data_IF_309249106271
#
_entry.id   IF_309249106271
#
_cell.length_a   1.000
_cell.length_b   1.000
_cell.length_c   1.000
_cell.angle_alpha   90.00
_cell.angle_beta   90.00
_cell.angle_gamma   90.00
#
_symmetry.space_group_name_H-M   'P 1'
#
loop_
_entity.id
_entity.type
_entity.pdbx_description
1 polymer ?
#
# COMPACT_ATOMS: atom_id res chain seq x y z
N UNK A 1 -8.99 13.91 0.75
CA UNK A 1 -8.42 14.79 0.93
C UNK A 1 -7.51 14.77 -0.55
N UNK A 2 -8.10 16.00 -1.87
CA UNK A 2 -7.61 16.59 -2.76
C UNK A 2 -6.39 17.11 -2.18
N UNK A 3 -4.51 16.89 -2.24
CA UNK A 3 -4.28 17.63 -2.43
C UNK A 3 -3.88 18.90 -3.36
N UNK A 4 -3.85 20.45 -3.04
CA UNK A 4 -3.60 21.65 -4.08
C UNK A 4 -3.00 21.18 -5.69
N UNK A 5 -3.57 21.25 -6.35
CA UNK A 5 -3.06 20.88 -8.41
C UNK A 5 -2.06 20.81 -8.25
N UNK A 6 -0.75 22.24 -7.77
CA UNK A 6 0.37 22.11 -8.22
C UNK A 6 1.58 21.37 -7.00
N UNK A 7 1.58 20.90 -5.82
CA UNK A 7 1.66 20.13 -5.06
C UNK A 7 1.71 18.37 -5.83
N UNK A 8 1.46 18.02 -6.66
CA UNK A 8 0.95 16.78 -7.37
C UNK A 8 1.77 17.08 -8.82
N UNK A 9 2.15 18.10 -8.85
CA UNK A 9 3.20 18.06 -10.21
C UNK A 9 4.64 17.72 -10.32
N UNK A 10 5.05 17.81 -8.84
CA UNK A 10 6.40 17.74 -8.55
C UNK A 10 6.93 16.52 -7.48
N UNK A 11 7.70 15.52 -8.13
CA UNK A 11 8.16 14.53 -7.33
C UNK A 11 7.94 12.87 -7.56
N UNK A 12 8.43 12.51 -6.96
CA UNK A 12 9.01 10.81 -7.36
C UNK A 12 7.58 10.25 -6.74
N UNK A 13 6.41 9.36 -7.23
CA UNK A 13 5.40 8.72 -6.77
C UNK A 13 5.66 7.06 -6.78
N UNK A 14 5.19 6.42 -6.04
CA UNK A 14 5.06 5.14 -5.85
C UNK A 14 3.54 4.77 -5.20
N UNK A 15 3.63 3.90 -5.77
CA UNK A 15 2.13 2.99 -5.47
C UNK A 15 2.48 1.62 -4.75
N UNK A 16 1.41 1.66 -3.95
CA UNK A 16 1.26 0.31 -3.01
C UNK A 16 -0.20 -0.09 -3.36
N UNK A 17 -0.32 -1.16 -3.91
CA UNK A 17 -1.52 -2.19 -3.73
C UNK A 17 -1.96 -3.12 -2.85
N UNK A 18 -3.00 -3.23 -1.79
CA UNK A 18 -3.07 -4.44 -1.62
C UNK A 18 -4.49 -5.25 -1.91
N UNK A 19 -4.28 -6.21 -2.32
CA UNK A 19 -5.42 -7.10 -3.16
C UNK A 19 -6.41 -7.54 -2.43
N UNK A 20 -7.57 -6.96 -2.74
CA UNK A 20 -8.82 -7.83 -1.53
C UNK A 20 -9.34 -8.82 -2.10
N UNK A 21 -9.63 -10.01 -1.20
CA UNK A 21 -10.46 -11.11 -1.90
C UNK A 21 -11.84 -10.94 -1.52
N UNK A 22 -12.71 -12.25 -1.22
CA UNK A 22 -14.31 -12.19 -1.40
C UNK A 22 -14.71 -11.03 -0.12
N UNK A 23 -13.98 -11.29 0.92
CA UNK A 23 -14.18 -10.87 2.30
C UNK A 23 -13.74 -9.42 2.56
N UNK A 24 -12.36 -8.94 2.06
CA UNK A 24 -11.57 -7.67 2.27
C UNK A 24 -11.60 -6.66 1.15
N UNK A 25 -11.46 -5.53 1.35
CA UNK A 25 -11.56 -4.47 -0.07
C UNK A 25 -9.82 -4.18 -0.74
N UNK A 26 -9.87 -4.37 -1.56
CA UNK A 26 -8.67 -3.88 -2.47
C UNK A 26 -8.17 -1.88 -1.80
N UNK A 27 -6.91 -2.01 -1.55
CA UNK A 27 -6.59 -0.49 -1.01
C UNK A 27 -5.31 -0.08 -2.33
N UNK A 28 -5.98 1.25 -2.68
CA UNK A 28 -4.37 1.67 -3.56
C UNK A 28 -3.88 2.70 -2.72
N UNK A 29 -2.93 2.56 -2.11
CA UNK A 29 -2.25 4.16 -1.77
C UNK A 29 -1.04 4.40 -2.37
N UNK A 30 -0.85 5.20 -2.80
CA UNK A 30 0.27 6.55 -3.06
C UNK A 30 0.86 7.49 -2.85
N UNK A 31 2.57 7.21 -2.60
CA UNK A 31 3.64 8.24 -1.59
C UNK A 31 4.28 8.55 -2.25
N UNK A 32 4.31 10.34 -2.30
CA UNK A 32 5.17 11.28 -2.95
C UNK A 32 6.49 11.04 -2.14
N UNK A 33 7.27 10.83 -3.10
CA UNK A 33 8.84 10.93 -2.07
C UNK A 33 9.61 12.55 -2.55
N UNK A 34 9.71 13.01 -1.66
CA UNK A 34 10.80 14.14 -1.25
C UNK A 34 11.56 14.14 -0.53
N UNK A 35 12.71 13.79 -1.12
CA UNK A 35 14.40 13.71 -0.56
C UNK A 35 14.18 12.39 0.21
N UNK A 36 14.19 12.67 1.39
CA UNK A 36 14.22 11.55 2.83
C UNK A 36 13.17 11.37 3.38
N UNK A 37 11.98 12.52 2.84
CA UNK A 37 10.74 12.19 3.57
C UNK A 37 9.86 11.47 2.38
N UNK A 38 8.68 10.92 3.31
CA UNK A 38 7.30 10.34 2.38
C UNK A 38 6.05 10.57 2.48
N UNK A 39 5.15 11.42 1.75
CA UNK A 39 4.16 11.27 2.32
C UNK A 39 3.40 10.78 1.57
N UNK A 40 2.40 10.14 2.23
CA UNK A 40 1.05 9.90 1.90
C UNK A 40 0.18 10.77 1.04
N UNK A 41 -0.13 11.05 -0.20
CA UNK A 41 -0.91 11.71 -1.05
C UNK A 41 -2.14 11.38 -1.84
N UNK A 42 -2.47 9.73 -1.52
CA UNK A 42 -3.86 9.61 -2.08
C UNK A 42 -4.01 7.73 -1.33
N UNK A 43 -4.46 7.84 -0.86
CA UNK A 43 -5.45 6.45 -0.35
C UNK A 43 -6.96 6.07 -0.54
N UNK A 44 -7.04 5.05 -1.19
CA UNK A 44 -8.59 4.62 -2.25
C UNK A 44 -8.82 2.91 -1.48
N UNK A 45 -9.69 3.01 -0.76
CA UNK A 45 -10.44 1.82 -0.82
C UNK A 45 -11.88 1.38 -1.73
N UNK A 46 -11.26 0.45 -2.14
CA UNK A 46 -12.49 -0.25 -3.30
C UNK A 46 -14.07 -0.95 -3.00
N UNK A 47 -14.49 -1.00 -3.36
CA UNK A 47 -15.83 -1.48 -2.43
C UNK A 47 -15.37 -3.10 -2.52
N UNK A 48 -15.29 -3.38 -1.42
CA UNK A 48 -15.63 -5.24 -1.35
C UNK A 48 -16.35 -5.80 -2.10
N UNK A 49 -15.60 -6.90 -3.12
CA UNK A 49 -15.99 -7.53 -4.46
C UNK A 49 -16.12 -6.88 -5.49
N UNK A 50 -14.79 -6.08 -5.67
CA UNK A 50 -14.77 -5.12 -6.83
C UNK A 50 -13.49 -5.96 -7.15
N UNK A 51 -13.83 -6.28 -8.36
CA UNK A 51 -13.54 -6.72 -9.32
C UNK A 51 -12.15 -6.47 -10.24
N UNK A 52 -11.01 -7.52 -10.24
CA UNK A 52 -9.49 -7.18 -10.11
C UNK A 52 -9.46 -6.21 -11.57
N UNK A 53 -10.19 -6.44 -12.52
CA UNK A 53 -10.12 -5.93 -13.94
C UNK A 53 -10.59 -4.04 -13.90
N UNK A 54 -11.42 -3.90 -12.64
CA UNK A 54 -11.70 -2.28 -12.27
C UNK A 54 -10.48 -2.00 -11.46
N UNK A 55 -10.07 -2.60 -10.76
CA UNK A 55 -9.26 -1.95 -9.62
C UNK A 55 -7.69 -1.73 -10.62
N UNK A 56 -7.36 -2.60 -11.58
CA UNK A 56 -6.70 -2.34 -12.62
C UNK A 56 -6.68 -0.87 -13.37
N UNK A 57 -8.13 -0.47 -14.26
CA UNK A 57 -8.37 0.24 -14.47
C UNK A 57 -8.06 1.88 -13.44
N UNK A 58 -8.52 1.37 -12.23
CA UNK A 58 -8.28 2.62 -11.39
C UNK A 58 -7.03 3.39 -11.03
N UNK A 59 -6.23 1.80 -10.91
CA UNK A 59 -4.57 1.98 -11.13
C UNK A 59 -3.90 2.78 -12.38
N UNK A 60 -4.61 2.49 -13.27
CA UNK A 60 -4.20 3.23 -14.98
C UNK A 60 -4.73 4.59 -14.94
N UNK A 61 -5.92 4.87 -14.18
CA UNK A 61 -6.23 6.38 -14.60
C UNK A 61 -5.45 7.05 -13.46
N UNK A 62 -5.02 6.48 -12.21
CA UNK A 62 -3.83 7.57 -11.26
C UNK A 62 -2.58 7.54 -12.05
N UNK A 63 -2.14 6.26 -12.75
CA UNK A 63 -1.18 6.68 -13.36
C UNK A 63 -0.77 7.69 -14.32
N UNK A 64 -2.11 8.04 -15.23
CA UNK A 64 -1.89 8.48 -16.39
C UNK A 64 -2.11 9.76 -16.03
N UNK A 65 -3.06 10.67 -14.51
CA UNK A 65 -2.88 11.28 -13.92
C UNK A 65 -1.78 12.30 -13.36
N UNK A 66 -0.69 11.37 -12.44
CA UNK A 66 0.42 11.79 -11.68
C UNK A 66 1.35 11.06 -11.91
N UNK A 67 1.88 11.40 -13.60
CA UNK A 67 2.61 11.46 -15.00
C UNK A 67 4.08 10.94 -14.32
N UNK A 68 4.68 10.48 -12.82
CA UNK A 68 5.84 10.60 -12.10
C UNK A 68 5.66 9.23 -11.84
N UNK A 69 4.70 8.34 -11.72
CA UNK A 69 4.84 7.22 -11.46
C UNK A 69 5.98 6.13 -11.44
N UNK A 70 7.07 6.19 -10.25
CA UNK A 70 8.24 5.69 -10.35
C UNK A 70 8.29 3.72 -10.46
N UNK A 71 7.27 3.28 -9.37
CA UNK A 71 7.41 2.06 -9.23
C UNK A 71 5.79 1.81 -8.53
N UNK A 72 5.03 0.39 -9.07
CA UNK A 72 3.86 0.07 -8.35
C UNK A 72 4.47 -1.34 -7.47
N UNK A 73 4.29 -1.76 -6.75
CA UNK A 73 4.29 -2.74 -5.58
C UNK A 73 3.10 -3.38 -5.20
N UNK A 74 2.54 -4.56 -5.51
CA UNK A 74 1.50 -5.53 -5.04
C UNK A 74 1.74 -6.49 -4.19
N UNK A 75 0.62 -6.19 -3.62
CA UNK A 75 0.57 -8.01 -2.66
C UNK A 75 0.14 -8.94 -3.72
N UNK A 76 0.76 -9.84 -4.10
CA UNK A 76 0.39 -10.80 -5.12
C UNK A 76 0.31 -12.21 -4.73
N UNK A 77 0.30 -11.75 -3.43
CA UNK A 77 -0.66 -13.32 -2.49
C UNK A 77 -1.67 -14.18 -2.92
N UNK A 78 -1.22 -15.01 -3.60
CA UNK A 78 -2.75 -15.82 -4.35
C UNK A 78 -3.40 -15.11 -5.39
N UNK A 79 -2.65 -13.92 -6.12
CA UNK A 79 -3.36 -12.82 -7.28
C UNK A 79 -2.37 -12.61 -8.25
N UNK A 80 -1.19 -14.18 -8.39
CA UNK A 80 -0.44 -13.43 -9.47
C UNK A 80 -0.47 -13.08 -10.55
N UNK A 81 -1.55 -13.47 -10.77
CA UNK A 81 -2.12 -13.24 -12.38
C UNK A 81 -2.40 -11.55 -12.77
N UNK A 82 -2.70 -11.28 -11.50
CA UNK A 82 -2.78 -9.72 -11.53
C UNK A 82 -1.48 -8.49 -12.09
N UNK A 83 -0.52 -9.39 -11.23
CA UNK A 83 0.43 -8.38 -11.41
C UNK A 83 0.80 -8.48 -13.17
N UNK A 84 1.18 -9.77 -13.79
CA UNK A 84 0.99 -9.89 -15.14
C UNK A 84 0.20 -8.90 -15.98
N UNK A 85 -0.98 -9.31 -15.72
CA UNK A 85 -2.08 -8.34 -16.51
C UNK A 85 -1.90 -6.66 -15.75
N UNK A 86 -1.61 -6.44 -14.93
CA UNK A 86 -1.24 -4.67 -14.68
C UNK A 86 -0.16 -4.16 -15.57
N UNK A 87 1.09 -5.21 -15.84
CA UNK A 87 2.00 -4.84 -16.35
C UNK A 87 1.80 -5.04 -18.19
N UNK A 88 0.78 -5.00 -18.41
CA UNK A 88 0.45 -5.32 -19.74
C UNK A 88 -0.68 -3.79 -20.63
N UNK A 89 -1.23 -3.02 -19.02
CA UNK A 89 -2.11 -2.12 -19.33
C UNK A 89 -1.36 -0.63 -18.93
N UNK A 90 -0.23 -1.05 -18.07
CA UNK A 90 0.41 0.01 -17.62
C UNK A 90 1.65 0.58 -17.78
N UNK A 91 2.33 1.68 -18.20
CA UNK A 91 3.86 1.81 -18.47
C UNK A 91 4.65 2.00 -17.35
N UNK A 92 4.32 2.13 -16.03
CA UNK A 92 4.81 1.63 -14.76
C UNK A 92 5.72 0.64 -14.16
N UNK A 93 6.74 0.32 -14.33
CA UNK A 93 7.53 -1.28 -13.39
C UNK A 93 6.84 -2.01 -12.49
N UNK A 94 5.93 -2.92 -12.48
CA UNK A 94 4.98 -3.65 -11.22
C UNK A 94 5.45 -4.51 -11.13
N UNK A 95 6.03 -4.39 -9.56
CA UNK A 95 6.66 -5.89 -8.75
C UNK A 95 5.57 -6.42 -7.84
N UNK A 96 5.13 -7.64 -7.71
CA UNK A 96 4.57 -8.67 -7.18
C UNK A 96 5.53 -8.45 -5.48
N UNK A 97 5.06 -8.69 -4.86
CA UNK A 97 5.35 -8.64 -3.47
C UNK A 97 4.49 -9.84 -2.59
N UNK A 98 5.49 -11.35 -2.34
CA UNK A 98 4.61 -12.29 -1.72
C UNK A 98 4.90 -11.57 0.35
N UNK A 99 3.67 -11.26 0.74
CA UNK A 99 3.52 -11.60 2.48
C UNK A 99 4.18 -12.36 2.92
N UNK A 100 4.97 -12.75 3.50
CA UNK A 100 5.67 -13.83 4.20
C UNK A 100 6.36 -13.50 5.14
N UNK A 101 5.84 -14.09 6.47
CA UNK A 101 6.63 -14.04 7.78
C UNK A 101 7.95 -12.78 7.94
N UNK A 102 8.84 -13.09 6.86
CA UNK A 102 10.00 -12.49 7.40
C UNK A 102 9.76 -11.24 6.34
N UNK A 103 9.12 -11.17 4.76
CA UNK A 103 8.73 -9.91 4.45
C UNK A 103 8.37 -8.93 4.94
N UNK A 104 7.13 -9.39 6.20
CA UNK A 104 6.22 -8.53 6.95
C UNK A 104 6.94 -7.81 7.63
N UNK A 105 8.03 -8.85 8.45
CA UNK A 105 9.11 -8.08 9.26
C UNK A 105 9.55 -6.93 9.03
N UNK A 106 10.13 -7.36 7.76
CA UNK A 106 10.96 -6.45 7.46
C UNK A 106 10.40 -4.92 6.99
N UNK A 107 9.07 -4.63 6.44
CA UNK A 107 8.23 -3.86 5.42
C UNK A 107 8.16 -2.96 7.08
N UNK A 108 7.36 -3.93 7.86
CA UNK A 108 6.88 -2.77 8.95
C UNK A 108 8.09 -2.33 9.55
N UNK A 109 8.82 -3.46 10.17
CA UNK A 109 10.09 -3.26 10.48
C UNK A 109 10.65 -1.51 9.98
N UNK A 110 10.88 -1.59 8.50
CA UNK A 110 11.18 -0.11 7.57
C UNK A 110 10.31 0.60 8.08
N UNK A 111 8.71 1.16 7.95
CA UNK A 111 8.18 2.02 8.27
C UNK A 111 8.05 2.48 9.61
N UNK A 112 8.08 1.78 10.64
CA UNK A 112 8.28 2.15 12.07
C UNK A 112 9.63 2.62 11.90
N UNK A 113 10.61 2.14 11.44
CA UNK A 113 11.80 3.60 11.44
C UNK A 113 11.44 4.52 10.72
N UNK A 114 10.70 4.22 10.01
CA UNK A 114 10.77 5.99 8.74
C UNK A 114 9.52 6.76 9.89
N UNK A 115 8.36 6.21 10.62
CA UNK A 115 7.65 7.22 11.50
C UNK A 115 8.45 7.54 12.97
N UNK A 116 9.43 6.92 13.33
CA UNK A 116 9.89 7.47 14.51
C UNK A 116 11.26 8.67 14.06
N UNK A 117 11.79 8.31 12.75
CA UNK A 117 12.82 9.61 12.06
C UNK A 117 11.48 10.44 11.75
N UNK A 118 10.34 10.77 11.69
CA UNK A 118 9.97 11.47 11.38
C UNK A 118 9.71 11.85 9.85
N UNK A 119 10.00 10.55 9.25
CA UNK A 119 10.34 10.66 7.53
C UNK A 119 8.65 10.23 6.95
N UNK A 120 8.33 9.40 7.66
CA UNK A 120 6.88 9.60 7.03
C UNK A 120 5.73 10.23 7.58
N UNK A 121 4.73 10.49 6.41
CA UNK A 121 3.91 11.74 6.59
C UNK A 121 2.52 10.70 5.97
N UNK A 122 1.08 10.92 6.80
CA UNK A 122 -0.01 10.73 6.07
C UNK A 122 -0.75 11.53 7.12
N UNK A 123 -2.35 11.77 6.21
CA UNK A 123 -2.91 12.93 6.63
C UNK A 123 -3.84 11.92 7.61
N UNK A 124 -4.45 12.67 8.54
CA UNK A 124 -5.49 12.35 9.78
C UNK A 124 -6.29 11.43 8.55
N UNK A 125 -6.29 9.89 9.11
CA UNK A 125 -7.40 8.80 8.53
C UNK A 125 -7.96 7.91 9.79
N UNK A 126 -9.02 8.32 10.13
CA UNK A 126 -9.24 7.13 12.09
C UNK A 126 -8.56 5.78 11.53
N UNK A 127 -9.14 5.39 10.17
CA UNK A 127 -9.45 3.81 9.61
C UNK A 127 -7.96 3.47 9.81
N UNK A 128 -7.15 4.15 8.77
CA UNK A 128 -5.63 3.76 8.50
C UNK A 128 -4.80 4.17 10.10
N UNK A 129 -4.97 4.77 10.80
CA UNK A 129 -4.51 5.08 11.93
C UNK A 129 -4.96 3.31 13.17
N UNK A 130 -6.48 3.31 12.90
CA UNK A 130 -6.28 2.14 13.74
C UNK A 130 -6.00 1.36 13.76
N UNK A 131 -6.18 0.87 12.09
CA UNK A 131 -4.95 -0.35 11.55
C UNK A 131 -3.47 -0.40 11.95
N UNK A 132 -3.18 0.68 12.00
CA UNK A 132 -1.54 1.30 12.20
C UNK A 132 -1.39 0.57 13.37
N UNK A 133 -2.52 1.69 14.52
CA UNK A 133 -2.11 0.73 16.22
C UNK A 133 -2.60 -0.34 16.61
N UNK A 134 -3.23 -1.27 15.72
CA UNK A 134 -3.98 -2.60 15.94
C UNK A 134 -2.95 -3.34 16.18
N UNK A 135 -2.52 -3.09 14.87
CA UNK A 135 -1.03 -4.18 14.59
C UNK A 135 -0.32 -4.48 15.50
N UNK A 136 -0.27 -5.96 15.98
CA UNK A 136 0.56 -6.65 17.07
C UNK A 136 1.66 -7.55 16.42
N UNK A 137 2.72 -7.76 17.24
CA UNK A 137 3.63 -8.74 17.02
C UNK A 137 3.72 -9.42 18.20
N UNK A 138 4.16 -11.11 17.55
CA UNK A 138 4.21 -11.99 18.72
C UNK A 138 5.67 -12.69 18.45
N UNK A 139 6.61 -12.66 19.55
CA UNK A 139 7.38 -13.71 19.56
C UNK A 139 7.20 -15.45 18.95
N UNK A 140 7.43 -15.73 18.43
CA UNK A 140 7.58 -17.29 17.58
C UNK A 140 8.80 -17.97 19.03
N UNK A 141 8.00 -19.43 18.96
CA UNK A 141 9.10 -20.03 19.43
C UNK A 141 10.11 -19.91 18.38
N UNK A 142 9.84 -19.89 17.23
CA UNK A 142 11.06 -20.00 16.24
C UNK A 142 11.99 -18.74 16.58
N UNK A 143 11.98 -17.89 17.18
CA UNK A 143 12.75 -16.39 17.32
C UNK A 143 12.09 -15.18 16.14
N UNK A 144 11.23 -15.77 15.15
CA UNK A 144 10.69 -14.62 14.57
C UNK A 144 9.83 -13.84 15.21
N UNK A 145 9.05 -12.74 14.56
CA UNK A 145 7.88 -11.94 14.71
C UNK A 145 7.13 -12.44 14.13
N UNK A 146 5.66 -12.57 14.42
CA UNK A 146 4.11 -12.73 13.49
C UNK A 146 3.75 -11.51 13.85
N UNK A 147 3.11 -11.05 12.83
CA UNK A 147 2.35 -9.77 12.77
C UNK A 147 0.87 -10.31 12.39
N UNK A 148 -0.07 -9.35 13.69
CA UNK A 148 -1.51 -10.16 13.38
C UNK A 148 -2.31 -8.81 13.62
N UNK A 149 -3.34 -8.66 13.30
CA UNK A 149 -4.05 -7.75 14.15
C UNK A 149 -5.76 -8.51 14.80
N UNK A 150 -6.38 -8.04 15.83
CA UNK A 150 -7.31 -8.42 16.49
C UNK A 150 -8.39 -8.88 15.10
N UNK A 151 -9.42 -10.21 15.85
CA UNK A 151 -10.30 -10.76 14.80
C UNK A 151 -12.03 -9.08 14.83
N UNK A 152 -11.56 -8.91 13.64
CA UNK A 152 -13.43 -8.11 13.24
C UNK A 152 -12.29 -6.61 12.80
N UNK A 153 -11.00 -6.43 12.94
CA UNK A 153 -10.70 -5.38 12.54
C UNK A 153 -9.66 -5.93 10.92
N UNK A 154 -8.69 -4.45 10.35
CA UNK A 154 -8.71 -4.85 8.91
C UNK A 154 -7.61 -4.23 9.12
N UNK A 155 -6.42 -4.76 7.99
CA UNK A 155 -4.89 -4.03 7.92
C UNK A 155 -4.97 -3.90 6.10
N UNK A 156 -5.93 -3.81 5.43
CA UNK A 156 -5.40 -3.56 4.13
C UNK A 156 -5.08 -2.10 3.99
N UNK A 157 -5.42 -1.18 4.40
CA UNK A 157 -4.63 -0.11 4.22
C UNK A 157 -3.22 0.25 4.69
N UNK A 158 -2.80 -0.57 5.91
CA UNK A 158 -1.31 -0.74 6.45
C UNK A 158 -1.10 -1.30 5.23
N UNK A 159 -1.17 -2.07 4.88
CA UNK A 159 -0.45 -3.20 3.79
C UNK A 159 -0.17 -2.47 2.74
N UNK A 160 -0.80 -1.54 2.05
CA UNK A 160 -1.01 -0.97 0.98
C UNK A 160 0.15 0.31 1.09
N UNK A 161 0.23 0.55 2.45
CA UNK A 161 0.92 2.12 2.34
C UNK A 161 2.39 1.49 2.93
N UNK A 162 2.56 0.02 3.61
CA UNK A 162 4.16 0.14 4.00
C UNK A 162 4.53 -0.64 3.07
#
# INVERSE_FOLDING_TARGET
MALGTRELLTGSFFMGVDLGKKRDPSVIAVIRKDHEVLKLVFLRQEKIGTEYGSVMGSIRIICEKLNMVQKICVDQTGAEYFVEDLSKVVKVPVEGIILTVPSKQEILGHMRMLMQAGKLYYPYDQELLSEITCERYELMKSGQIQFSHPDGTHDDRLWALA
#
